data_IF_185424192675
#
_entry.id   IF_185424192675
#
_cell.length_a   1.000
_cell.length_b   1.000
_cell.length_c   1.000
_cell.angle_alpha   90.00
_cell.angle_beta   90.00
_cell.angle_gamma   90.00
#
_symmetry.space_group_name_H-M   'P 1'
#
loop_
_entity.id
_entity.type
_entity.pdbx_description
1 polymer ?
#
# COMPACT_ATOMS: atom_id res chain seq x y z
N UNK A 1 16.17 14.51 -11.08
CA UNK A 1 15.33 14.73 -9.31
C UNK A 1 15.49 13.75 -9.18
N UNK A 2 16.63 14.37 -8.04
CA UNK A 2 17.23 12.91 -6.92
C UNK A 2 16.59 12.42 -5.48
N UNK A 3 15.13 11.39 -6.38
CA UNK A 3 14.88 10.55 -4.99
C UNK A 3 16.09 9.99 -4.93
N UNK A 4 16.22 10.21 -3.31
CA UNK A 4 17.13 9.61 -2.22
C UNK A 4 16.18 9.19 -0.96
N UNK A 5 16.07 7.33 -0.47
CA UNK A 5 15.55 7.28 0.25
C UNK A 5 17.50 7.39 1.62
N UNK A 6 16.81 7.90 2.78
CA UNK A 6 17.60 8.19 3.59
C UNK A 6 17.38 6.89 4.50
N UNK A 7 18.80 5.92 4.31
CA UNK A 7 18.58 4.55 5.10
C UNK A 7 19.68 4.96 6.39
N UNK A 8 19.65 6.00 7.06
CA UNK A 8 20.03 6.45 8.34
C UNK A 8 18.77 6.38 9.39
N UNK A 9 18.67 5.12 10.10
CA UNK A 9 17.55 5.05 11.03
C UNK A 9 18.56 6.01 12.21
N UNK A 10 18.29 6.97 12.92
CA UNK A 10 18.71 7.83 14.10
C UNK A 10 18.11 7.28 15.72
N UNK A 11 16.94 7.30 14.90
CA UNK A 11 16.16 6.50 16.22
C UNK A 11 15.20 5.87 15.88
N UNK A 12 14.36 4.85 16.63
CA UNK A 12 12.82 3.70 16.61
C UNK A 12 12.03 4.68 15.79
N UNK A 13 11.59 3.97 14.58
CA UNK A 13 10.19 4.46 14.12
C UNK A 13 10.80 5.51 12.79
N UNK A 14 11.90 6.41 13.01
CA UNK A 14 13.07 6.68 11.43
C UNK A 14 12.70 6.12 10.21
N UNK A 15 13.19 4.90 10.12
CA UNK A 15 12.74 4.11 9.22
C UNK A 15 11.22 3.78 8.56
N UNK A 16 10.25 4.73 9.76
CA UNK A 16 8.78 4.30 8.67
C UNK A 16 8.04 3.56 9.87
N UNK A 17 6.65 3.86 10.01
CA UNK A 17 5.97 2.88 10.62
C UNK A 17 4.41 3.06 9.97
N UNK A 18 4.05 1.93 9.58
CA UNK A 18 2.90 1.39 8.41
C UNK A 18 1.61 1.10 9.37
N UNK A 19 0.48 1.70 8.97
CA UNK A 19 -1.01 0.94 9.71
C UNK A 19 -1.37 0.35 8.39
N UNK A 20 -1.39 -1.12 8.56
CA UNK A 20 -2.86 -1.62 7.80
C UNK A 20 -3.67 -1.87 8.40
N UNK A 21 -4.91 -1.35 7.77
CA UNK A 21 -6.66 -1.48 8.04
C UNK A 21 -6.96 -2.45 7.33
N UNK A 22 -7.00 -3.76 7.40
CA UNK A 22 -8.08 -4.48 6.42
C UNK A 22 -8.00 -6.13 7.13
N UNK A 23 -8.51 -7.03 6.25
CA UNK A 23 -8.75 -8.25 6.54
C UNK A 23 -10.29 -8.66 6.62
N UNK A 24 -10.90 -9.91 6.25
CA UNK A 24 -11.95 -10.09 7.41
C UNK A 24 -11.66 -11.45 7.35
N UNK A 25 -13.30 -12.47 7.60
CA UNK A 25 -13.19 -13.92 7.97
C UNK A 25 -12.58 -14.49 6.84
N UNK A 26 -13.07 -14.05 5.62
CA UNK A 26 -12.25 -15.06 4.78
C UNK A 26 -10.80 -14.79 3.57
N UNK A 27 -10.39 -13.24 3.75
CA UNK A 27 -9.49 -12.70 3.43
C UNK A 27 -8.32 -12.27 3.87
N UNK A 28 -7.84 -13.05 4.95
CA UNK A 28 -6.85 -12.77 6.00
C UNK A 28 -5.49 -12.83 5.22
N UNK A 29 -5.34 -13.23 4.04
CA UNK A 29 -4.04 -12.87 3.08
C UNK A 29 -3.35 -12.08 2.99
N UNK A 30 -4.54 -11.22 2.64
CA UNK A 30 -4.53 -9.77 1.51
C UNK A 30 -3.66 -8.63 2.60
N UNK A 31 -4.35 -8.41 4.22
CA UNK A 31 -3.58 -7.54 5.14
C UNK A 31 -1.98 -8.36 5.30
N UNK A 32 -2.00 -9.20 5.18
CA UNK A 32 -0.45 -10.02 5.64
C UNK A 32 0.78 -9.82 4.25
N UNK A 33 -0.05 -9.72 3.26
CA UNK A 33 0.72 -9.46 1.83
C UNK A 33 1.27 -7.86 1.73
N UNK A 34 0.25 -6.90 1.98
CA UNK A 34 0.54 -5.70 2.38
C UNK A 34 1.26 -5.20 3.56
N UNK A 35 1.24 -5.77 4.75
CA UNK A 35 2.61 -5.78 5.97
C UNK A 35 3.81 -6.19 5.51
N UNK A 36 3.33 -7.30 5.21
CA UNK A 36 5.33 -8.40 5.15
C UNK A 36 6.07 -7.60 3.57
N UNK A 37 5.21 -6.99 2.84
CA UNK A 37 6.02 -6.64 1.85
C UNK A 37 6.33 -4.65 2.22
N UNK A 38 5.61 -4.09 3.09
CA UNK A 38 6.58 -2.86 4.04
C UNK A 38 7.48 -3.46 4.58
N UNK A 39 7.54 -4.37 5.22
CA UNK A 39 8.66 -4.66 6.00
C UNK A 39 9.60 -5.12 4.82
N UNK A 40 9.71 -6.11 3.82
CA UNK A 40 10.62 -6.66 2.82
C UNK A 40 10.51 -4.84 1.96
N UNK A 41 10.05 -3.65 2.29
CA UNK A 41 10.54 -2.75 1.24
C UNK A 41 11.32 -2.08 2.31
N UNK A 42 11.61 -2.11 3.96
CA UNK A 42 12.16 -1.69 4.45
C UNK A 42 11.52 -0.72 5.37
N UNK A 43 10.26 -0.94 6.06
CA UNK A 43 9.33 -0.44 7.20
C UNK A 43 10.15 -0.88 8.29
N UNK A 44 9.92 -0.30 9.53
CA UNK A 44 10.85 -0.63 10.64
C UNK A 44 9.74 -1.31 11.32
N UNK A 45 8.20 -0.51 11.37
CA UNK A 45 7.18 -0.97 12.32
C UNK A 45 6.06 -1.40 11.41
N UNK A 46 5.24 -2.64 11.65
CA UNK A 46 4.07 -2.19 10.93
C UNK A 46 2.69 -3.06 12.34
N UNK A 47 1.85 -2.15 12.04
CA UNK A 47 0.76 -1.96 12.66
C UNK A 47 -0.43 -2.64 11.95
N UNK A 48 -1.02 -4.32 12.27
CA UNK A 48 -2.36 -4.66 11.42
C UNK A 48 -3.57 -4.43 12.34
N UNK A 49 -4.03 -3.80 12.12
CA UNK A 49 -5.88 -3.55 12.25
C UNK A 49 -6.90 -4.70 11.52
N UNK A 50 -6.98 -5.16 12.37
CA UNK A 50 -7.97 -6.63 11.23
C UNK A 50 -9.17 -6.61 12.26
N UNK A 51 -9.87 -7.46 11.94
CA UNK A 51 -11.19 -8.17 12.43
C UNK A 51 -10.36 -9.54 13.86
N UNK A 52 -11.44 -9.51 15.49
CA UNK A 52 -10.82 -10.38 16.11
C UNK A 52 -10.41 -11.41 15.26
N UNK A 53 -11.19 -11.99 14.75
CA UNK A 53 -10.69 -13.89 13.71
C UNK A 53 -9.61 -14.17 13.37
N UNK A 54 -9.13 -13.12 12.75
CA UNK A 54 -7.60 -12.61 11.80
C UNK A 54 -6.59 -12.29 13.07
N UNK A 55 -6.88 -12.20 14.21
CA UNK A 55 -5.41 -11.86 15.21
C UNK A 55 -4.82 -13.24 15.32
N UNK A 56 -5.13 -14.32 15.54
CA UNK A 56 -4.26 -15.64 15.30
C UNK A 56 -3.80 -16.46 14.49
N UNK A 57 -4.45 -16.05 13.30
CA UNK A 57 -3.74 -15.96 11.89
C UNK A 57 -2.46 -15.50 11.85
N UNK A 58 -2.80 -14.15 11.87
CA UNK A 58 -2.15 -13.02 11.39
C UNK A 58 -0.38 -13.35 12.22
N UNK A 59 -1.07 -13.13 13.88
CA UNK A 59 -0.18 -13.30 14.36
C UNK A 59 0.72 -14.37 14.44
N UNK A 60 0.24 -15.64 13.92
CA UNK A 60 1.40 -16.65 13.84
C UNK A 60 2.23 -16.53 12.19
N UNK A 61 1.78 -15.93 11.64
CA UNK A 61 2.26 -16.02 10.04
C UNK A 61 3.54 -14.73 9.76
N UNK A 62 3.20 -13.46 10.83
CA UNK A 62 3.79 -12.57 10.68
C UNK A 62 3.99 -11.86 12.06
N UNK A 63 4.88 -12.37 13.36
CA UNK A 63 4.69 -12.38 14.44
C UNK A 63 5.91 -11.09 14.81
N UNK A 64 6.61 -10.43 13.32
CA UNK A 64 7.03 -9.21 13.36
C UNK A 64 6.22 -8.01 13.81
N UNK A 65 4.88 -7.93 13.00
CA UNK A 65 3.59 -7.30 13.09
C UNK A 65 2.77 -7.25 14.52
N UNK A 66 2.60 -5.71 14.96
CA UNK A 66 1.69 -5.55 16.14
C UNK A 66 0.27 -5.93 15.51
N UNK A 67 -0.57 -6.87 15.70
CA UNK A 67 -1.87 -7.54 15.07
C UNK A 67 -2.88 -6.93 16.03
N UNK A 68 -3.45 -6.38 15.90
CA UNK A 68 -4.79 -6.06 16.99
C UNK A 68 -6.04 -5.60 16.45
N UNK A 69 -7.19 -5.63 16.73
CA UNK A 69 -8.14 -5.12 16.59
C UNK A 69 -8.47 -3.68 16.20
N UNK A 70 -9.54 -3.35 15.01
CA UNK A 70 -9.66 -2.52 14.64
C UNK A 70 -10.00 -1.31 15.92
N UNK A 71 -9.47 -0.36 16.18
CA UNK A 71 -10.02 0.26 17.21
C UNK A 71 -9.31 2.03 17.10
N UNK A 72 -9.52 2.68 17.72
CA UNK A 72 -9.20 4.10 17.51
C UNK A 72 -7.83 4.31 18.76
N UNK A 73 -6.92 3.82 18.78
CA UNK A 73 -5.71 3.72 19.73
C UNK A 73 -4.75 5.18 19.62
N UNK A 74 -5.29 5.99 19.74
CA UNK A 74 -4.07 7.36 19.82
C UNK A 74 -2.64 7.80 19.78
N UNK A 75 -1.95 6.34 20.62
CA UNK A 75 -0.78 6.07 20.79
C UNK A 75 -0.21 5.30 19.70
N UNK A 76 -0.83 4.29 19.29
CA UNK A 76 -0.47 4.25 17.84
C UNK A 76 -0.65 4.69 16.67
N UNK A 77 -1.84 5.55 16.60
CA UNK A 77 -2.05 6.67 15.41
C UNK A 77 -0.83 7.77 15.53
N UNK A 78 -0.58 8.43 16.14
CA UNK A 78 0.27 8.83 16.56
C UNK A 78 2.02 9.48 16.17
N UNK A 79 2.35 8.04 15.62
CA UNK A 79 3.82 7.45 15.58
C UNK A 79 3.42 7.03 13.85
N UNK A 80 2.37 6.35 13.26
CA UNK A 80 1.81 6.20 12.10
C UNK A 80 2.22 7.19 10.69
N UNK A 81 3.28 6.60 10.13
CA UNK A 81 3.87 7.36 8.77
C UNK A 81 3.17 7.61 7.68
N UNK A 82 2.60 6.36 7.32
CA UNK A 82 1.64 5.83 6.42
C UNK A 82 0.38 4.89 6.47
N UNK A 83 -0.68 4.87 6.07
CA UNK A 83 -2.06 4.16 6.04
C UNK A 83 -2.30 3.61 5.08
N UNK A 84 -2.46 1.92 5.13
CA UNK A 84 -3.42 1.63 3.45
C UNK A 84 -4.48 0.60 4.34
N UNK A 85 -5.63 1.12 3.70
CA UNK A 85 -6.99 0.70 3.85
C UNK A 85 -7.55 -0.13 3.00
N UNK A 86 -8.06 -1.06 3.08
CA UNK A 86 -8.93 -1.66 2.31
C UNK A 86 -8.79 -3.23 1.76
N UNK A 87 -7.26 -3.54 1.99
CA UNK A 87 -6.73 -4.79 2.10
C UNK A 87 -7.84 -6.03 2.22
N UNK A 88 -8.69 -6.79 1.66
CA UNK A 88 -9.05 -7.91 2.17
C UNK A 88 -10.28 -7.72 3.15
N UNK A 89 -10.70 -6.40 3.26
CA UNK A 89 -12.20 -5.76 4.03
C UNK A 89 -13.03 -6.15 3.66
N UNK A 90 -13.68 -6.82 2.07
CA UNK A 90 -14.55 -7.33 1.94
C UNK A 90 -15.86 -6.33 2.58
N UNK A 91 -17.17 -6.74 2.73
CA UNK A 91 -17.99 -6.28 2.85
C UNK A 91 -18.65 -5.46 4.23
N UNK A 92 -18.10 -4.32 4.74
CA UNK A 92 -17.82 -4.18 6.10
C UNK A 92 -19.65 -3.66 6.64
N UNK A 93 -19.93 -3.30 7.26
CA UNK A 93 -20.88 -3.38 8.19
C UNK A 93 -21.07 -1.67 8.55
N UNK A 94 -22.04 -0.88 9.23
CA UNK A 94 -21.56 0.21 8.96
C UNK A 94 -20.62 0.88 10.14
N UNK A 95 -20.75 -0.18 11.37
CA UNK A 95 -19.98 0.63 12.65
C UNK A 95 -18.79 0.55 12.61
N UNK A 96 -18.18 -0.75 11.78
CA UNK A 96 -16.56 -0.95 11.00
C UNK A 96 -16.31 -0.36 10.66
N UNK A 97 -16.83 0.31 9.69
CA UNK A 97 -16.62 1.75 8.63
C UNK A 97 -16.58 2.95 9.39
N UNK A 98 -17.87 3.06 10.14
CA UNK A 98 -17.32 4.55 11.56
C UNK A 98 -16.16 4.16 11.94
N UNK A 99 -15.55 3.10 12.33
CA UNK A 99 -14.70 3.10 13.45
C UNK A 99 -13.22 3.30 12.39
N UNK A 100 -13.01 2.81 11.01
CA UNK A 100 -12.44 2.93 10.20
C UNK A 100 -12.07 4.75 9.80
N UNK A 101 -13.39 5.19 9.52
CA UNK A 101 -13.47 6.20 9.64
C UNK A 101 -13.19 7.51 10.41
N UNK A 102 -13.68 7.01 11.42
CA UNK A 102 -12.53 8.01 12.76
C UNK A 102 -11.38 7.57 13.08
N UNK A 103 -10.58 6.36 13.10
CA UNK A 103 -9.29 6.17 12.73
C UNK A 103 -8.31 7.19 11.59
N UNK A 104 -9.18 7.21 10.11
CA UNK A 104 -8.78 7.88 9.13
C UNK A 104 -8.38 9.27 9.33
N UNK A 105 -9.45 9.82 10.01
CA UNK A 105 -9.66 11.49 10.52
C UNK A 105 -8.13 11.79 11.38
N UNK A 106 -7.77 11.32 12.14
CA UNK A 106 -6.80 11.92 12.81
C UNK A 106 -5.08 11.22 12.09
N UNK A 107 -5.19 10.75 10.82
CA UNK A 107 -3.80 10.16 9.45
C UNK A 107 -4.03 11.29 8.70
N UNK A 108 -4.69 12.51 8.76
CA UNK A 108 -5.03 13.56 7.94
C UNK A 108 -3.32 14.23 6.98
N UNK A 109 -2.75 14.12 8.22
CA UNK A 109 -1.35 14.99 7.80
C UNK A 109 -0.11 13.33 7.18
N UNK A 110 -0.54 12.16 6.98
CA UNK A 110 0.04 11.44 6.24
C UNK A 110 -0.29 10.91 5.12
N UNK A 111 0.09 10.12 4.37
CA UNK A 111 -0.66 9.01 2.66
C UNK A 111 -0.98 8.35 3.66
N UNK A 112 -2.13 8.22 2.53
CA UNK A 112 -3.06 6.83 2.78
C UNK A 112 -3.81 6.62 1.38
N UNK A 113 -3.00 5.06 1.28
CA UNK A 113 -3.46 4.15 0.18
C UNK A 113 -4.78 3.50 0.41
N UNK A 114 -5.54 3.76 -0.71
CA UNK A 114 -7.24 3.02 -0.74
C UNK A 114 -6.80 2.32 -1.60
N UNK A 115 -6.70 0.43 -1.08
CA UNK A 115 -7.01 -0.53 -2.11
C UNK A 115 -8.41 -0.98 -2.03
N UNK A 116 -8.22 -2.02 -2.67
CA UNK A 116 -9.39 -2.91 -3.32
C UNK A 116 -11.17 -2.28 -2.39
N UNK A 117 -11.40 -2.96 -1.76
CA UNK A 117 -12.80 -2.32 -1.13
C UNK A 117 -12.46 -0.84 0.11
N UNK A 118 -10.88 -0.67 -0.01
CA UNK A 118 -10.87 0.80 0.38
C UNK A 118 -11.45 1.99 -0.29
N UNK A 119 -11.20 1.83 -1.78
CA UNK A 119 -11.36 2.79 -2.64
C UNK A 119 -12.97 2.93 -2.48
N UNK A 120 -13.99 1.78 -2.02
CA UNK A 120 -15.57 2.03 -1.98
C UNK A 120 -15.85 2.60 -0.76
N UNK A 121 -14.69 2.92 0.39
CA UNK A 121 -15.24 3.52 1.68
C UNK A 121 -14.85 5.21 1.02
N UNK A 122 -13.72 5.53 0.46
CA UNK A 122 -13.16 6.39 -0.51
C UNK A 122 -14.29 7.15 -1.30
N UNK A 123 -14.76 6.28 -1.91
CA UNK A 123 -16.12 7.16 -2.87
C UNK A 123 -17.00 7.16 -2.23
N UNK A 124 -17.43 6.40 -0.81
CA UNK A 124 -18.76 6.74 -0.87
C UNK A 124 -18.38 7.79 0.28
N UNK A 125 -17.38 8.22 0.70
CA UNK A 125 -16.99 9.21 2.14
C UNK A 125 -16.15 9.99 1.48
N UNK A 126 -15.54 10.31 0.24
CA UNK A 126 -14.65 11.15 -0.10
C UNK A 126 -14.70 13.01 0.25
N UNK A 127 -15.49 13.13 0.72
CA UNK A 127 -15.73 14.59 1.31
C UNK A 127 -14.82 14.64 2.85
N UNK A 128 -14.90 13.57 3.17
CA UNK A 128 -13.96 13.54 4.94
C UNK A 128 -12.73 13.82 4.34
N UNK A 129 -12.28 13.40 3.10
CA UNK A 129 -10.87 12.80 2.81
C UNK A 129 -10.16 14.22 2.01
N UNK A 130 -11.15 15.33 2.14
CA UNK A 130 -10.51 16.64 1.00
C UNK A 130 -9.28 17.46 1.78
N UNK A 131 -9.47 17.27 3.01
CA UNK A 131 -8.23 17.86 3.81
C UNK A 131 -6.83 16.94 4.55
N UNK A 132 -6.95 15.36 3.55
CA UNK A 132 -5.82 14.75 3.73
C UNK A 132 -5.01 15.24 2.29
N UNK A 133 -3.66 15.28 3.22
CA UNK A 133 -2.63 15.45 2.24
C UNK A 133 -2.14 14.77 1.25
N UNK A 134 -2.25 14.03 1.18
CA UNK A 134 -2.08 12.55 -0.23
C UNK A 134 -2.89 11.58 -0.05
N UNK A 135 -3.86 11.24 -0.96
CA UNK A 135 -4.41 10.14 -0.96
C UNK A 135 -3.81 9.68 -1.79
N UNK A 136 -4.23 8.26 -2.11
CA UNK A 136 -3.44 7.57 -3.01
C UNK A 136 -4.80 5.99 -3.69
N UNK A 137 -4.83 6.26 -4.54
CA UNK A 137 -6.07 5.13 -4.98
C UNK A 137 -5.33 4.06 -6.01
N UNK A 138 -5.52 2.55 -5.82
CA UNK A 138 -5.13 1.50 -6.41
C UNK A 138 -6.10 1.11 -7.13
N UNK A 139 -6.93 1.46 -7.66
CA UNK A 139 -8.16 0.60 -8.83
C UNK A 139 -7.61 -0.50 -9.68
N UNK A 140 -8.30 -1.88 -9.61
CA UNK A 140 -7.77 -2.39 -10.41
C UNK A 140 -8.73 -1.99 -11.89
N UNK A 141 -9.21 -2.53 -12.93
CA UNK A 141 -9.76 -1.72 -14.48
C UNK A 141 -11.49 -2.09 -13.52
N UNK A 142 -11.82 -2.97 -12.99
CA UNK A 142 -13.47 -2.81 -12.30
C UNK A 142 -13.85 -1.67 -11.02
N UNK A 143 -12.85 -1.74 -10.60
CA UNK A 143 -12.48 -0.83 -9.65
C UNK A 143 -12.45 0.73 -10.30
N UNK A 144 -11.61 0.68 -11.18
CA UNK A 144 -11.57 2.02 -12.00
C UNK A 144 -12.75 2.44 -12.68
N UNK A 145 -13.79 1.38 -13.34
CA UNK A 145 -14.96 1.67 -13.53
C UNK A 145 -16.15 2.27 -12.82
N UNK A 146 -15.96 1.94 -11.64
CA UNK A 146 -17.18 2.50 -10.61
C UNK A 146 -16.25 3.89 -9.92
N UNK A 147 -15.58 4.14 -9.70
CA UNK A 147 -14.75 5.54 -9.61
C UNK A 147 -15.44 6.41 -10.41
N UNK A 148 -16.51 6.74 -10.30
CA UNK A 148 -17.30 7.81 -11.10
C UNK A 148 -17.23 9.41 -11.01
N UNK A 149 -16.00 9.46 -10.04
CA UNK A 149 -16.04 10.53 -9.00
C UNK A 149 -15.28 11.61 -10.04
N UNK A 150 -15.30 13.31 -10.43
CA UNK A 150 -14.27 14.28 -10.66
C UNK A 150 -13.04 13.88 -9.77
N UNK A 151 -11.74 13.55 -9.77
CA UNK A 151 -10.57 13.30 -8.96
C UNK A 151 -10.22 14.69 -9.35
N UNK A 152 -9.54 15.25 -8.22
CA UNK A 152 -9.18 16.57 -7.82
C UNK A 152 -7.55 16.66 -7.66
N UNK A 153 -7.61 15.74 -6.38
CA UNK A 153 -6.13 15.80 -5.83
C UNK A 153 -5.50 14.69 -5.25
N UNK A 154 -6.39 13.24 -5.58
CA UNK A 154 -6.04 12.50 -5.48
C UNK A 154 -5.20 11.71 -6.66
N UNK A 155 -4.12 10.81 -5.95
CA UNK A 155 -3.34 10.23 -7.16
C UNK A 155 -3.58 8.63 -6.96
N UNK A 156 -4.04 8.32 -8.47
CA UNK A 156 -4.53 6.75 -8.99
C UNK A 156 -3.55 6.27 -9.75
N UNK A 157 -3.21 5.05 -8.92
CA UNK A 157 -2.75 3.54 -9.86
C UNK A 157 -3.61 3.06 -10.85
N UNK A 158 -4.11 3.06 -11.94
CA UNK A 158 -5.06 2.28 -12.89
C UNK A 158 -3.83 0.93 -12.83
N UNK A 159 -4.21 -0.06 -11.94
CA UNK A 159 -3.30 -1.30 -12.46
C UNK A 159 -3.54 -2.24 -13.49
N UNK A 160 -3.19 -2.26 -14.31
CA UNK A 160 -3.29 -3.25 -15.72
C UNK A 160 -2.10 -3.97 -16.25
N UNK A 161 -2.17 -4.37 -17.89
CA UNK A 161 -0.57 -4.97 -18.38
C UNK A 161 0.34 -3.48 -18.18
N UNK A 162 -0.19 -2.44 -18.60
CA UNK A 162 0.46 -1.25 -17.91
C UNK A 162 0.25 -0.32 -17.04
N UNK A 163 0.74 -0.09 -15.84
CA UNK A 163 -0.30 0.44 -15.26
C UNK A 163 0.17 1.99 -15.76
N UNK A 164 -1.41 2.90 -15.49
CA UNK A 164 -1.08 4.53 -15.31
C UNK A 164 -1.35 5.06 -13.91
N UNK A 165 -0.11 5.92 -13.86
CA UNK A 165 -0.33 6.79 -12.54
C UNK A 165 -1.37 8.20 -12.85
N UNK A 166 -1.99 8.51 -12.48
CA UNK A 166 -3.08 9.55 -13.15
C UNK A 166 -3.11 10.53 -11.94
N UNK A 167 -2.82 12.13 -11.83
CA UNK A 167 -2.77 12.83 -10.99
C UNK A 167 -3.49 14.21 -11.78
N UNK A 168 -3.16 15.14 -10.93
CA UNK A 168 -3.83 16.59 -11.75
C UNK A 168 -2.92 16.77 -12.28
N UNK A 169 -1.57 16.51 -12.48
CA UNK A 169 -0.60 17.30 -13.84
C UNK A 169 -0.65 16.89 -14.88
N UNK A 170 -1.06 15.25 -14.63
CA UNK A 170 -1.07 14.38 -15.62
C UNK A 170 -0.73 12.95 -15.20
N UNK A 171 -0.82 12.09 -16.22
CA UNK A 171 -0.59 10.61 -16.52
C UNK A 171 0.45 10.39 -16.66
N UNK A 172 0.98 9.48 -16.02
CA UNK A 172 2.71 8.28 -16.32
C UNK A 172 2.01 7.60 -16.23
N UNK A 173 3.11 6.67 -17.38
CA UNK A 173 2.85 5.08 -17.73
C UNK A 173 4.47 4.36 -17.28
N UNK A 174 3.97 3.29 -16.96
CA UNK A 174 4.48 2.40 -16.05
C UNK A 174 4.63 1.42 -17.45
N UNK A 175 5.64 1.03 -18.29
CA UNK A 175 5.74 -0.39 -18.96
C UNK A 175 7.01 -1.78 -18.63
N UNK A 176 7.49 -1.54 -18.09
CA UNK A 176 9.04 -1.96 -17.54
C UNK A 176 7.98 -3.64 -17.71
N UNK A 177 9.10 -4.48 -17.56
CA UNK A 177 8.23 -6.29 -17.99
C UNK A 177 8.29 -6.70 -16.74
N UNK A 178 7.22 -7.79 -17.00
CA UNK A 178 6.44 -7.97 -15.17
C UNK A 178 6.66 -10.03 -15.81
N UNK A 179 5.79 -10.13 -14.90
CA UNK A 179 5.21 -12.00 -14.89
C UNK A 179 4.29 -11.66 -16.17
N UNK A 180 4.14 -13.22 -16.56
CA UNK A 180 3.31 -13.60 -17.68
C UNK A 180 2.07 -14.01 -16.57
N UNK A 181 2.65 -14.55 -15.70
CA UNK A 181 0.86 -15.27 -15.01
C UNK A 181 0.70 -13.75 -13.80
N UNK A 182 -0.55 -13.59 -13.97
CA UNK A 182 -1.33 -12.74 -12.24
C UNK A 182 -1.93 -13.75 -11.18
N UNK A 183 -1.29 -13.20 -10.24
CA UNK A 183 -1.29 -14.17 -8.44
C UNK A 183 -2.44 -12.98 -8.39
N UNK A 184 -2.58 -13.88 -6.90
CA UNK A 184 -3.82 -13.24 -6.13
C UNK A 184 -3.00 -12.65 -5.18
N UNK A 185 -3.36 -11.22 -4.73
CA UNK A 185 -1.97 -10.75 -3.50
C UNK A 185 -1.31 -9.55 -4.45
N UNK A 186 -1.04 -9.02 -5.79
CA UNK A 186 0.41 -8.69 -6.55
C UNK A 186 -0.15 -7.39 -5.90
N UNK A 187 -1.40 -7.13 -5.70
CA UNK A 187 -1.92 -6.08 -5.24
C UNK A 187 -1.32 -5.14 -3.81
N UNK A 188 -1.63 -6.35 -3.28
CA UNK A 188 -1.12 -6.02 -1.78
C UNK A 188 0.02 -6.05 -1.37
N UNK A 189 0.89 -6.51 -2.43
CA UNK A 189 2.49 -6.53 -2.63
C UNK A 189 2.81 -5.12 -2.07
N UNK A 190 2.19 -4.45 -4.09
CA UNK A 190 2.19 -3.56 -4.32
C UNK A 190 2.07 -2.53 -3.62
N UNK A 191 1.31 -2.52 -2.42
CA UNK A 191 0.13 -1.26 -1.50
C UNK A 191 1.49 -1.49 -0.63
N UNK A 192 1.88 -2.13 -0.07
CA UNK A 192 2.93 -2.15 1.44
C UNK A 192 4.30 -1.86 0.49
N UNK A 193 5.13 -1.74 -0.87
CA UNK A 193 6.17 -1.25 -1.18
C UNK A 193 5.59 0.17 -1.33
N UNK A 194 4.65 0.50 -1.77
CA UNK A 194 4.17 2.19 -1.82
C UNK A 194 4.03 2.58 -0.45
N UNK A 195 3.58 2.08 0.41
CA UNK A 195 3.40 2.66 1.78
C UNK A 195 5.01 2.93 2.59
N UNK A 196 5.94 2.38 2.09
CA UNK A 196 7.14 2.25 1.94
C UNK A 196 7.82 3.51 1.66
N UNK A 197 7.89 3.62 0.01
CA UNK A 197 8.50 4.84 -0.42
C UNK A 197 7.87 6.11 -0.37
N UNK A 198 5.96 6.40 0.06
CA UNK A 198 5.97 7.24 0.96
C UNK A 198 6.19 7.49 1.85
N UNK A 199 6.32 7.00 2.69
CA UNK A 199 6.71 6.82 4.15
C UNK A 199 8.35 7.60 4.49
N UNK A 200 9.08 6.86 3.42
CA UNK A 200 10.70 7.36 3.92
C UNK A 200 11.21 8.38 2.83
N UNK A 201 10.56 8.61 2.24
CA UNK A 201 10.43 10.45 1.40
C UNK A 201 10.13 11.33 2.07
N UNK A 202 10.82 12.35 1.91
CA UNK A 202 10.42 13.39 2.38
C UNK A 202 8.96 14.03 2.53
N UNK A 203 8.41 13.46 3.37
CA UNK A 203 6.89 14.15 2.97
C UNK A 203 6.10 15.26 2.97
N UNK A 204 7.16 16.55 2.55
CA UNK A 204 7.01 17.47 1.94
C UNK A 204 6.48 18.04 1.33
N UNK A 205 7.15 17.75 -0.07
CA UNK A 205 6.95 17.76 -1.35
C UNK A 205 5.81 16.70 -2.45
N UNK A 206 5.01 17.56 -2.03
CA UNK A 206 3.51 16.54 -3.28
C UNK A 206 3.89 16.61 -5.08
N UNK A 207 4.91 17.71 -5.38
CA UNK A 207 5.24 17.46 -6.77
C UNK A 207 5.77 16.00 -7.06
N UNK A 208 6.69 15.26 -6.25
CA UNK A 208 7.01 13.77 -6.35
C UNK A 208 6.35 13.01 -6.32
N UNK A 209 5.05 13.01 -5.59
CA UNK A 209 4.66 11.36 -5.33
C UNK A 209 4.56 10.55 -6.71
N UNK A 210 4.17 11.42 -7.88
CA UNK A 210 3.74 10.84 -9.42
C UNK A 210 5.51 9.96 -9.37
N UNK A 211 6.25 10.38 -8.99
CA UNK A 211 7.92 9.94 -9.39
C UNK A 211 7.83 8.34 -7.97
N UNK A 212 7.48 8.79 -7.19
CA UNK A 212 7.70 8.08 -5.83
C UNK A 212 6.65 6.59 -6.09
N UNK A 213 5.39 6.88 -6.95
CA UNK A 213 4.52 5.61 -7.39
C UNK A 213 5.59 5.53 -8.39
N UNK A 214 5.67 5.86 -9.55
CA UNK A 214 6.67 5.21 -10.91
C UNK A 214 7.16 4.24 -9.96
N UNK A 215 8.34 4.96 -9.19
CA UNK A 215 9.32 3.82 -7.82
C UNK A 215 8.67 2.14 -7.95
N UNK A 216 7.31 2.75 -6.97
CA UNK A 216 6.80 1.39 -6.32
C UNK A 216 6.24 0.41 -7.78
N UNK A 217 5.86 0.93 -8.89
CA UNK A 217 5.27 0.34 -10.22
C UNK A 217 6.27 -0.81 -10.37
N UNK A 218 7.41 0.19 -10.75
CA UNK A 218 8.82 -0.53 -11.33
C UNK A 218 8.99 -1.75 -10.09
N UNK A 219 9.21 -1.44 -9.05
CA UNK A 219 9.72 -2.83 -8.21
C UNK A 219 8.49 -4.05 -8.36
N UNK A 220 7.53 -3.23 -8.21
CA UNK A 220 6.45 -4.82 -8.36
C UNK A 220 6.31 -5.35 -9.24
N UNK A 221 6.43 -4.75 -10.51
CA UNK A 221 7.09 -5.64 -11.87
C UNK A 221 8.01 -5.84 -11.80
N UNK A 222 9.19 -5.67 -11.53
CA UNK A 222 10.57 -6.32 -11.22
C UNK A 222 10.30 -7.57 -10.59
N UNK A 223 9.83 -7.23 -9.15
CA UNK A 223 9.70 -8.64 -8.41
C UNK A 223 9.16 -9.83 -9.32
N UNK A 224 7.59 -9.37 -9.50
CA UNK A 224 7.23 -10.57 -10.36
C UNK A 224 7.31 -11.17 -11.22
N UNK A 225 8.66 -10.08 -12.30
CA UNK A 225 9.20 -11.02 -13.36
C UNK A 225 10.56 -11.54 -12.91
N UNK A 226 11.10 -11.47 -11.83
CA UNK A 226 12.20 -12.48 -11.32
C UNK A 226 11.48 -13.75 -10.29
N UNK A 227 10.27 -13.60 -10.13
CA UNK A 227 9.68 -14.76 -8.95
C UNK A 227 9.00 -15.48 -10.45
N UNK A 228 8.53 -15.04 -11.60
CA UNK A 228 8.22 -15.63 -12.69
C UNK A 228 9.51 -16.40 -13.73
N UNK A 229 9.53 -15.78 -13.53
CA UNK A 229 11.63 -16.51 -14.24
C UNK A 229 12.06 -17.33 -13.51
N UNK A 230 12.25 -17.54 -12.11
CA UNK A 230 12.51 -18.45 -11.45
C UNK A 230 11.69 -19.70 -11.20
N UNK A 231 10.12 -19.38 -11.14
CA UNK A 231 8.72 -20.33 -10.95
C UNK A 231 8.05 -20.74 -12.18
N UNK A 232 8.32 -20.01 -13.16
CA UNK A 232 7.15 -20.04 -14.28
C UNK A 232 5.80 -20.19 -13.86
N UNK A 233 4.68 -21.13 -14.40
CA UNK A 233 3.40 -21.53 -13.61
C UNK A 233 3.28 -21.29 -12.46
N UNK A 234 4.01 -22.18 -11.68
CA UNK A 234 3.63 -22.22 -10.48
C UNK A 234 3.92 -21.06 -9.70
N UNK A 235 4.22 -20.02 -10.10
CA UNK A 235 4.40 -18.74 -9.01
C UNK A 235 3.35 -17.94 -8.20
N UNK A 236 3.56 -18.45 -7.19
CA UNK A 236 2.88 -17.81 -5.71
C UNK A 236 2.81 -16.51 -5.46
N UNK A 237 2.05 -15.73 -4.96
CA UNK A 237 2.52 -14.61 -4.22
C UNK A 237 3.46 -14.36 -3.64
N UNK A 238 4.05 -14.95 -2.24
CA UNK A 238 5.01 -15.17 -1.78
C UNK A 238 6.75 -15.29 -2.62
N UNK A 239 6.57 -16.04 -3.71
CA UNK A 239 7.57 -15.78 -4.36
C UNK A 239 7.65 -14.30 -4.85
N UNK A 240 6.67 -13.51 -5.68
CA UNK A 240 7.24 -11.86 -5.41
C UNK A 240 7.53 -11.14 -4.71
N UNK A 241 7.24 -11.59 -3.47
CA UNK A 241 7.52 -11.23 -1.69
C UNK A 241 9.05 -11.38 -1.88
N UNK A 242 9.51 -12.28 -2.07
CA UNK A 242 10.99 -12.58 -1.75
C UNK A 242 11.75 -12.32 -2.82
N UNK A 243 11.06 -11.49 -4.17
CA UNK A 243 11.98 -10.89 -4.69
C UNK A 243 11.58 -9.21 -4.30
N UNK A 244 10.79 -8.70 -3.43
CA UNK A 244 10.99 -7.39 -3.25
C UNK A 244 12.36 -6.78 -2.81
N UNK A 245 13.22 -7.26 -2.04
CA UNK A 245 14.18 -6.64 -1.43
C UNK A 245 15.30 -6.35 -2.73
N UNK A 246 15.40 -7.16 -3.55
CA UNK A 246 16.74 -7.68 -4.74
C UNK A 246 15.70 -6.23 -5.61
N UNK A 247 14.64 -6.23 -6.48
CA UNK A 247 14.13 -5.88 -7.33
C UNK A 247 14.24 -3.75 -6.83
N UNK A 248 13.70 -3.70 -5.41
CA UNK A 248 13.86 -2.87 -5.04
C UNK A 248 15.63 -1.62 -4.60
N UNK A 249 16.71 -2.90 -4.82
CA UNK A 249 18.03 -2.69 -4.78
C UNK A 249 18.72 -2.63 -6.27
N UNK A 250 17.80 -2.81 -7.55
CA UNK A 250 17.98 -3.30 -8.86
C UNK A 250 17.43 -1.42 -8.94
N UNK A 251 16.36 -1.53 -8.82
CA UNK A 251 15.49 0.00 -9.91
C UNK A 251 15.86 1.03 -8.83
N UNK A 252 16.77 1.44 -7.47
CA UNK A 252 17.46 2.23 -7.06
C UNK A 252 18.74 2.85 -7.61
N UNK A 253 19.46 1.59 -8.14
CA UNK A 253 20.60 1.76 -8.30
C UNK A 253 20.44 2.17 -10.07
N UNK A 254 19.45 2.31 -10.61
CA UNK A 254 19.14 2.14 -12.29
C UNK A 254 18.76 4.13 -12.25
N UNK A 255 18.53 4.61 -10.41
CA UNK A 255 18.05 5.85 -10.29
C UNK A 255 19.28 6.79 -9.95
N UNK A 256 21.07 6.14 -9.81
CA UNK A 256 22.01 6.97 -9.50
C UNK A 256 22.68 7.02 -10.51
#
# INVERSE_FOLDING_TARGET
>A
MSFRINYKSRYKGDGGICLVIGGNDMYTGAPYFAARSSFMSGMELVYVMTPSKNLSPLKTLMPEAVVTNIRNDKWILNRVTTCIVGCGLGKIDNDVKNSILEILEELINIPIIFDGDGIYIFSTESIKFRYHKIIILTPNYNEMKKLNKKLENEFIISKGEVDKIICKEGTLVVKNKTSLKRVCGQGDILTGILAYLLSAWNRKRREVVSDVLEIGCKIIRRSAYLAYEKNGRAMLPQDILDCVGKAMDDILKELK
#
